data_IF_538322349915
#
_entry.id   IF_538322349915
#
_cell.length_a   1.000
_cell.length_b   1.000
_cell.length_c   1.000
_cell.angle_alpha   90.00
_cell.angle_beta   90.00
_cell.angle_gamma   90.00
#
_symmetry.space_group_name_H-M   'P 1'
#
loop_
_entity.id
_entity.type
_entity.pdbx_description
1 polymer ?
#
# COMPACT_ATOMS: atom_id res chain seq x y z
N UNK A 1 -10.29 9.84 -17.54
CA UNK A 1 -11.43 8.96 -18.06
C UNK A 1 -11.18 7.19 -17.77
N UNK A 2 -9.82 7.46 -18.27
CA UNK A 2 -9.47 5.57 -18.05
C UNK A 2 -9.28 4.95 -16.23
N UNK A 3 -9.09 5.84 -15.23
CA UNK A 3 -9.02 5.48 -13.81
C UNK A 3 -10.62 5.45 -13.69
N UNK A 4 -11.69 5.98 -13.86
CA UNK A 4 -13.04 5.77 -13.57
C UNK A 4 -13.70 3.86 -14.05
N UNK A 5 -12.63 4.08 -15.84
CA UNK A 5 -13.23 2.40 -15.98
C UNK A 5 -12.60 1.12 -15.05
N UNK A 6 -11.36 1.87 -14.44
CA UNK A 6 -10.54 1.00 -14.12
C UNK A 6 -11.16 0.53 -12.59
N UNK A 7 -11.90 1.08 -11.73
CA UNK A 7 -12.63 1.15 -10.74
C UNK A 7 -13.70 -0.25 -10.54
N UNK A 8 -13.94 -0.42 -12.22
CA UNK A 8 -15.52 -1.10 -12.42
C UNK A 8 -15.00 -2.94 -12.74
N UNK A 9 -13.89 -2.53 -12.79
CA UNK A 9 -13.12 -3.80 -13.09
C UNK A 9 -12.46 -4.33 -11.76
N UNK A 10 -13.07 -5.53 -11.68
CA UNK A 10 -11.88 -6.36 -10.47
C UNK A 10 -10.40 -6.82 -10.32
N UNK A 11 -10.10 -6.63 -10.05
CA UNK A 11 -8.61 -7.02 -10.28
C UNK A 11 -7.84 -7.13 -9.31
N UNK A 12 -6.68 -8.25 -9.36
CA UNK A 12 -5.09 -8.34 -8.48
C UNK A 12 -4.05 -7.36 -9.07
N UNK A 13 -3.77 -6.75 -7.86
CA UNK A 13 -2.69 -6.16 -7.82
C UNK A 13 -1.94 -6.74 -7.01
N UNK A 14 -0.27 -5.81 -7.37
CA UNK A 14 0.65 -5.72 -6.36
C UNK A 14 0.76 -4.26 -6.34
N UNK A 15 0.75 -4.24 -4.71
CA UNK A 15 0.93 -2.57 -3.96
C UNK A 15 2.16 -2.68 -3.21
N UNK A 16 2.92 -1.77 -3.25
CA UNK A 16 3.89 -1.27 -1.87
C UNK A 16 2.75 -0.41 -0.70
N UNK A 17 3.08 -0.85 0.38
CA UNK A 17 2.49 -0.34 1.41
C UNK A 17 2.94 -0.49 2.50
N UNK A 18 2.90 0.87 2.92
CA UNK A 18 3.58 1.69 4.54
C UNK A 18 3.11 0.81 5.54
N UNK A 19 4.01 0.59 6.56
CA UNK A 19 4.07 -0.13 7.73
C UNK A 19 4.24 0.92 9.18
N UNK A 20 3.63 0.81 10.35
CA UNK A 20 3.40 1.48 11.25
C UNK A 20 3.97 0.05 12.26
N UNK A 21 4.99 0.38 12.93
CA UNK A 21 4.79 -0.59 13.82
C UNK A 21 4.43 -0.57 15.15
N UNK A 22 3.54 -1.48 16.03
CA UNK A 22 2.95 -1.21 17.16
C UNK A 22 3.76 -1.87 18.31
N UNK A 23 4.76 -2.13 18.20
CA UNK A 23 5.68 -2.68 19.33
C UNK A 23 5.69 -4.48 19.59
N UNK A 24 4.44 -4.57 18.59
CA UNK A 24 4.46 -6.64 18.63
C UNK A 24 4.60 -6.99 17.15
N UNK A 25 3.53 -6.34 16.57
CA UNK A 25 3.89 -6.63 14.53
C UNK A 25 3.97 -4.92 13.98
N UNK A 26 3.84 -4.95 12.66
CA UNK A 26 3.46 -4.51 11.83
C UNK A 26 2.22 -4.28 11.26
N UNK A 27 1.84 -3.24 11.48
CA UNK A 27 0.18 -2.83 10.98
C UNK A 27 0.04 -2.16 9.71
N UNK A 28 -0.77 -2.61 8.57
CA UNK A 28 -0.26 -1.72 7.54
C UNK A 28 -1.54 0.02 8.09
N UNK A 29 -0.41 1.04 7.31
CA UNK A 29 -0.79 2.00 7.74
C UNK A 29 -1.32 2.81 6.61
N UNK A 30 -1.10 3.00 5.11
CA UNK A 30 -1.72 3.40 3.92
C UNK A 30 -0.36 2.94 2.53
N UNK A 31 -1.42 3.18 1.72
CA UNK A 31 -0.24 2.44 0.22
C UNK A 31 0.46 3.83 0.44
N UNK A 32 1.75 3.57 -0.64
CA UNK A 32 3.05 3.79 -1.00
C UNK A 32 2.10 5.09 -1.99
N UNK A 33 1.33 4.69 -2.43
CA UNK A 33 0.67 5.98 -3.51
C UNK A 33 0.20 6.89 -2.57
N UNK A 34 -0.70 6.70 -1.23
CA UNK A 34 -0.98 8.24 -0.38
C UNK A 34 -0.27 8.80 0.38
N UNK A 35 1.09 8.32 0.52
CA UNK A 35 1.91 9.12 1.06
C UNK A 35 2.58 10.22 0.96
N UNK A 36 2.65 11.24 1.61
CA UNK A 36 2.87 12.77 1.34
C UNK A 36 4.61 12.80 1.16
N UNK A 37 5.00 13.62 0.62
CA UNK A 37 6.72 13.87 0.83
C UNK A 37 6.44 14.71 2.26
N UNK A 38 7.23 13.90 3.45
CA UNK A 38 7.99 13.95 4.88
C UNK A 38 7.09 13.30 5.35
N UNK A 39 6.19 12.51 5.31
CA UNK A 39 5.52 11.15 6.17
C UNK A 39 6.95 10.28 5.92
N UNK A 40 6.49 9.66 7.56
CA UNK A 40 7.51 8.53 8.22
C UNK A 40 6.61 7.41 7.87
N UNK A 41 7.17 6.09 7.99
CA UNK A 41 6.69 5.36 8.41
C UNK A 41 8.08 4.13 9.03
N UNK A 42 7.66 3.24 9.78
CA UNK A 42 9.00 2.22 10.42
C UNK A 42 9.26 1.39 9.10
N UNK A 43 8.31 0.73 8.27
CA UNK A 43 8.66 0.08 7.05
C UNK A 43 7.29 -0.14 5.94
N UNK A 44 7.97 -0.32 4.74
CA UNK A 44 6.97 -0.81 3.91
C UNK A 44 7.16 -2.59 3.26
N UNK A 45 6.32 -3.19 2.99
CA UNK A 45 5.83 -4.74 2.07
C UNK A 45 5.62 -4.52 0.49
N UNK A 46 5.19 -5.13 0.21
CA UNK A 46 4.61 -5.53 -1.33
C UNK A 46 3.17 -6.57 -1.15
N UNK A 47 2.58 -5.87 -1.03
CA UNK A 47 1.38 -6.64 -0.43
C UNK A 47 -0.13 -6.81 -1.85
N UNK A 48 -0.37 -8.29 -1.66
CA UNK A 48 -0.98 -8.49 -3.07
C UNK A 48 -2.79 -8.17 -2.88
N UNK A 49 -3.04 -7.18 -3.47
CA UNK A 49 -4.47 -6.39 -2.86
C UNK A 49 -5.45 -6.46 -4.24
N UNK A 50 -6.76 -7.40 -4.01
CA UNK A 50 -7.78 -7.26 -4.44
C UNK A 50 -8.91 -5.91 -4.77
N UNK A 51 -8.74 -5.36 -5.74
CA UNK A 51 -9.07 -3.88 -5.76
C UNK A 51 -10.47 -3.62 -6.47
N UNK A 52 -11.58 -3.11 -5.96
CA UNK A 52 -13.14 -3.24 -7.16
C UNK A 52 -14.12 -2.26 -6.46
N UNK A 53 -14.55 -1.51 -7.39
CA UNK A 53 -14.91 0.19 -7.25
C UNK A 53 -14.95 1.01 -6.04
N UNK A 54 -13.78 0.98 -5.72
CA UNK A 54 -12.87 1.53 -4.86
C UNK A 54 -12.27 1.11 -3.59
N UNK A 55 -13.21 -0.09 -3.24
CA UNK A 55 -12.45 -0.75 -2.64
C UNK A 55 -11.10 -1.38 -2.68
N UNK A 56 -10.19 -1.66 -1.63
CA UNK A 56 -8.77 -2.32 -1.47
C UNK A 56 -8.75 -3.26 -0.09
N UNK A 57 -8.79 -4.62 -0.92
CA UNK A 57 -8.98 -5.84 0.68
C UNK A 57 -7.63 -6.44 0.36
N UNK A 58 -6.71 -6.47 1.58
CA UNK A 58 -5.75 -7.27 1.28
C UNK A 58 -5.69 -8.89 1.37
N UNK A 59 -5.03 -9.51 0.51
CA UNK A 59 -5.37 -11.10 -0.06
C UNK A 59 -4.05 -11.21 -0.74
N UNK A 60 -3.24 -12.28 0.87
CA UNK A 60 -2.56 -12.74 0.92
C UNK A 60 -1.28 -12.47 2.21
N UNK A 61 -0.20 -12.68 2.34
CA UNK A 61 1.10 -12.66 3.05
C UNK A 61 1.77 -11.24 2.43
N UNK A 62 1.96 -10.53 3.17
CA UNK A 62 3.12 -9.63 2.65
C UNK A 62 4.72 -10.22 2.69
N UNK A 63 5.08 -9.60 1.32
CA UNK A 63 6.31 -10.32 0.46
C UNK A 63 7.38 -8.64 1.37
N UNK A 64 8.71 -9.02 0.95
CA UNK A 64 9.73 -8.03 0.62
C UNK A 64 9.37 -6.83 1.91
N UNK A 65 9.02 -7.49 3.33
CA UNK A 65 9.37 -6.35 4.16
C UNK A 65 10.92 -6.03 4.34
N UNK A 66 10.72 -4.09 4.48
CA UNK A 66 11.71 -3.57 4.31
C UNK A 66 11.89 -2.15 5.15
N UNK A 67 13.06 -1.36 5.38
CA UNK A 67 12.49 0.06 5.81
C UNK A 67 11.97 0.27 5.23
N UNK A 68 11.49 1.79 6.07
CA UNK A 68 10.69 2.69 4.84
C UNK A 68 11.53 3.09 4.31
N UNK A 69 11.20 3.64 2.80
CA UNK A 69 11.82 4.84 1.89
C UNK A 69 10.88 5.42 1.48
N UNK A 70 11.18 6.88 1.83
CA UNK A 70 9.95 8.04 1.39
C UNK A 70 9.94 8.34 0.10
N UNK A 71 8.71 8.60 -0.69
CA UNK A 71 9.37 9.52 -1.73
C UNK A 71 9.70 10.99 -1.49
N UNK A 72 10.94 11.33 -1.71
CA UNK A 72 11.65 12.59 -2.31
C UNK A 72 10.72 13.75 -2.85
N UNK A 73 10.22 14.84 -2.38
CA UNK A 73 9.58 15.85 -3.20
C UNK A 73 10.50 16.24 -4.35
N UNK A 74 9.66 15.99 -5.68
CA UNK A 74 10.00 15.95 -7.27
C UNK A 74 9.94 17.80 -7.45
#
# INVERSE_FOLDING_TARGET
MKELFLAFVPRFINDQIALTDNGEQYEIACSMVDVNPGERYDAMCDLKIFTWLGWAIPCGEPTNIRPFESREAV
#
